data_IF_863670013341
#
_entry.id   IF_863670013341
#
_cell.length_a   1.000
_cell.length_b   1.000
_cell.length_c   1.000
_cell.angle_alpha   90.00
_cell.angle_beta   90.00
_cell.angle_gamma   90.00
#
_symmetry.space_group_name_H-M   'P 1'
#
loop_
_entity.id
_entity.type
_entity.pdbx_description
1 polymer ?
#
# COMPACT_ATOMS: atom_id res chain seq x y z
N UNK A 1 18.74 -57.06 32.27
CA UNK A 1 17.67 -56.48 32.70
C UNK A 1 17.10 -55.37 31.98
N UNK A 2 15.82 -55.29 31.93
CA UNK A 2 15.34 -54.91 31.03
C UNK A 2 15.31 -53.23 31.01
N UNK A 3 15.72 -52.57 29.64
CA UNK A 3 15.50 -51.31 29.75
C UNK A 3 13.88 -50.67 29.62
N UNK A 4 13.31 -49.52 30.41
CA UNK A 4 12.34 -49.29 29.85
C UNK A 4 12.45 -47.91 28.61
N UNK A 5 11.19 -47.84 27.74
CA UNK A 5 11.46 -47.38 26.22
C UNK A 5 10.96 -45.96 26.23
N UNK A 6 10.99 -45.42 24.92
CA UNK A 6 11.26 -44.07 24.48
C UNK A 6 9.69 -43.84 25.16
N UNK A 7 9.94 -42.10 25.23
CA UNK A 7 8.78 -41.37 25.59
C UNK A 7 8.24 -40.57 24.14
N UNK A 8 7.45 -40.13 23.54
CA UNK A 8 6.74 -40.12 22.27
C UNK A 8 7.22 -38.32 22.16
N UNK A 9 7.62 -37.93 20.51
CA UNK A 9 7.48 -36.87 20.52
C UNK A 9 6.47 -36.15 20.11
N UNK A 10 5.83 -35.22 21.13
CA UNK A 10 4.00 -34.59 21.05
C UNK A 10 4.47 -33.57 20.17
N UNK A 11 4.29 -33.60 18.49
CA UNK A 11 4.20 -32.73 17.74
C UNK A 11 3.01 -33.48 17.21
N UNK A 12 1.97 -33.81 17.70
CA UNK A 12 0.54 -34.02 16.52
C UNK A 12 -0.95 -32.99 17.49
N UNK A 13 -0.33 -32.05 17.38
CA UNK A 13 -1.89 -30.97 17.70
C UNK A 13 -1.64 -29.95 16.96
N UNK A 14 -1.86 -30.60 15.12
CA UNK A 14 -2.17 -29.76 14.29
C UNK A 14 -4.06 -30.19 14.00
N UNK A 15 -5.18 -29.26 14.46
CA UNK A 15 -6.65 -29.73 14.32
C UNK A 15 -6.59 -29.90 12.46
N UNK A 16 -6.63 -31.24 12.25
CA UNK A 16 -6.97 -31.67 11.14
C UNK A 16 -8.10 -31.34 9.88
N UNK A 17 -7.91 -29.75 10.06
CA UNK A 17 -9.40 -29.21 8.98
C UNK A 17 -9.96 -29.90 8.34
N UNK A 18 -10.92 -30.49 8.25
CA UNK A 18 -12.03 -31.27 7.55
C UNK A 18 -11.43 -30.83 5.36
N UNK A 19 -10.82 -31.91 4.59
CA UNK A 19 -11.32 -30.99 3.44
C UNK A 19 -12.52 -30.83 3.44
N UNK A 20 -12.49 -29.40 3.07
CA UNK A 20 -13.45 -28.75 2.67
C UNK A 20 -14.53 -29.25 1.18
N UNK A 21 -14.83 -30.36 1.18
CA UNK A 21 -15.73 -31.54 0.33
C UNK A 21 -17.10 -29.94 0.00
N UNK A 22 -16.66 -29.44 -1.46
CA UNK A 22 -17.25 -28.34 -2.02
C UNK A 22 -16.77 -27.22 -2.86
N UNK A 23 -15.56 -28.06 -2.89
CA UNK A 23 -14.67 -26.57 -3.66
C UNK A 23 -15.02 -27.36 -5.36
N UNK A 24 -16.24 -26.65 -6.26
CA UNK A 24 -16.62 -27.27 -6.85
C UNK A 24 -15.53 -26.26 -7.98
N UNK A 25 -14.18 -26.25 -9.01
CA UNK A 25 -13.33 -26.03 -9.33
C UNK A 25 -14.24 -25.18 -10.88
N UNK A 26 -15.48 -25.25 -10.91
CA UNK A 26 -16.18 -24.35 -11.97
C UNK A 26 -17.02 -23.16 -11.64
N UNK A 27 -17.64 -22.41 -11.20
CA UNK A 27 -18.71 -21.87 -10.92
C UNK A 27 -19.45 -21.57 -11.50
N UNK A 28 -20.96 -21.93 -11.96
CA UNK A 28 -22.25 -21.84 -12.53
C UNK A 28 -22.39 -20.63 -13.16
N UNK A 29 -22.40 -20.12 -14.84
CA UNK A 29 -22.28 -18.81 -14.85
C UNK A 29 -23.15 -17.84 -14.18
N UNK A 30 -24.44 -17.91 -13.95
CA UNK A 30 -25.45 -17.19 -12.91
C UNK A 30 -25.22 -17.18 -11.67
N UNK A 31 -23.87 -17.14 -11.29
CA UNK A 31 -23.47 -17.26 -9.59
C UNK A 31 -22.13 -16.38 -10.09
N UNK A 32 -21.36 -16.18 -10.72
CA UNK A 32 -20.67 -16.00 -11.00
C UNK A 32 -20.41 -13.73 -10.91
N UNK A 33 -21.41 -13.53 -11.27
CA UNK A 33 -21.97 -12.15 -11.01
C UNK A 33 -22.23 -11.94 -9.63
N UNK A 34 -22.33 -12.78 -8.78
CA UNK A 34 -22.72 -12.65 -7.29
C UNK A 34 -21.42 -12.27 -6.87
N UNK A 35 -20.53 -12.75 -7.10
CA UNK A 35 -18.87 -13.40 -6.52
C UNK A 35 -18.00 -12.23 -7.53
N UNK A 36 -18.63 -11.17 -8.26
CA UNK A 36 -17.58 -10.22 -8.85
C UNK A 36 -16.64 -10.79 -9.56
N UNK A 37 -17.05 -11.86 -10.58
CA UNK A 37 -16.21 -12.72 -11.63
C UNK A 37 -17.40 -12.08 -13.04
N UNK A 38 -16.46 -11.91 -13.91
CA UNK A 38 -16.90 -11.77 -15.57
C UNK A 38 -17.58 -12.78 -15.77
N UNK A 39 -18.30 -13.25 -16.76
CA UNK A 39 -18.79 -14.37 -17.76
C UNK A 39 -18.08 -14.65 -18.13
N UNK A 40 -17.66 -16.52 -18.36
CA UNK A 40 -17.01 -16.71 -18.80
C UNK A 40 -16.96 -16.41 -20.48
N UNK A 41 -15.60 -16.40 -21.38
CA UNK A 41 -15.85 -16.75 -22.78
C UNK A 41 -15.96 -18.03 -23.11
N UNK A 42 -16.91 -18.94 -23.58
CA UNK A 42 -17.27 -20.09 -23.92
C UNK A 42 -16.33 -20.42 -25.32
N UNK A 43 -15.33 -21.63 -24.62
CA UNK A 43 -14.50 -22.36 -24.95
C UNK A 43 -15.20 -22.96 -26.25
N UNK A 44 -14.76 -23.27 -28.08
CA UNK A 44 -15.15 -24.87 -28.39
C UNK A 44 -13.67 -25.11 -28.58
N UNK A 45 -13.69 -26.71 -29.00
CA UNK A 45 -12.96 -27.29 -28.76
C UNK A 45 -11.92 -27.40 -30.16
N UNK A 46 -9.96 -27.76 -29.92
CA UNK A 46 -9.45 -28.21 -30.49
C UNK A 46 -9.17 -28.47 -32.10
N UNK A 47 -8.43 -28.66 -33.01
CA UNK A 47 -7.71 -29.31 -33.22
C UNK A 47 -6.19 -29.30 -33.61
N UNK A 48 -5.72 -30.39 -33.24
CA UNK A 48 -4.08 -30.79 -33.46
C UNK A 48 -3.90 -31.13 -35.11
N UNK A 49 -2.59 -30.90 -35.53
CA UNK A 49 -1.48 -31.71 -35.77
C UNK A 49 -0.72 -30.77 -36.86
N UNK A 50 0.48 -31.07 -37.02
CA UNK A 50 1.71 -31.38 -36.33
C UNK A 50 2.77 -30.96 -36.93
N UNK A 51 3.89 -30.97 -36.32
CA UNK A 51 5.92 -30.18 -36.69
C UNK A 51 6.50 -31.47 -37.03
N UNK A 52 7.60 -30.94 -38.33
CA UNK A 52 9.18 -31.71 -38.46
C UNK A 52 9.37 -31.65 -39.57
N UNK A 53 10.60 -31.51 -40.15
CA UNK A 53 11.35 -30.88 -40.58
C UNK A 53 12.24 -31.13 -41.91
N UNK A 54 13.63 -30.85 -41.66
CA UNK A 54 14.01 -29.74 -42.48
C UNK A 54 15.27 -29.49 -44.17
N UNK A 55 15.53 -28.63 -44.82
CA UNK A 55 16.68 -28.87 -45.77
C UNK A 55 16.97 -26.89 -46.17
N UNK A 56 18.35 -27.04 -45.69
CA UNK A 56 19.88 -26.54 -46.20
C UNK A 56 19.43 -25.25 -47.32
N UNK A 57 20.33 -24.03 -47.22
CA UNK A 57 20.83 -22.68 -48.13
C UNK A 57 21.50 -24.11 -48.93
N UNK A 58 21.88 -23.20 -50.22
CA UNK A 58 22.95 -22.25 -50.96
C UNK A 58 22.68 -20.95 -51.41
N UNK A 59 23.66 -20.21 -51.05
CA UNK A 59 24.17 -19.19 -51.73
C UNK A 59 25.16 -19.82 -53.10
N UNK A 60 24.34 -19.41 -54.64
CA UNK A 60 25.23 -18.31 -55.06
C UNK A 60 24.97 -17.09 -55.58
N UNK A 61 25.50 -15.98 -55.86
CA UNK A 61 26.01 -15.42 -56.45
C UNK A 61 25.88 -14.27 -57.46
N UNK A 62 26.80 -13.27 -58.21
CA UNK A 62 26.54 -11.84 -58.28
C UNK A 62 25.79 -11.62 -59.59
N UNK A 63 25.16 -9.99 -59.32
CA UNK A 63 25.47 -9.02 -60.80
C UNK A 63 24.31 -10.12 -61.36
N UNK A 64 23.26 -8.87 -61.88
CA UNK A 64 22.83 -8.14 -63.51
C UNK A 64 22.06 -7.48 -63.01
N UNK A 65 22.38 -6.02 -63.23
CA UNK A 65 21.16 -4.99 -63.30
C UNK A 65 20.49 -5.06 -64.86
N UNK A 66 19.09 -5.21 -64.46
CA UNK A 66 18.10 -4.87 -65.83
C UNK A 66 17.08 -4.08 -65.21
N UNK A 67 17.08 -2.57 -66.34
CA UNK A 67 15.93 -1.61 -65.82
C UNK A 67 14.48 -2.46 -65.69
N UNK A 68 13.84 -2.39 -64.56
CA UNK A 68 12.38 -2.40 -64.59
C UNK A 68 11.23 -2.01 -65.69
N UNK A 69 10.43 -2.36 -66.43
CA UNK A 69 9.70 -1.14 -67.53
C UNK A 69 8.77 -1.11 -66.13
N UNK A 70 8.74 0.59 -66.17
CA UNK A 70 7.69 1.35 -65.15
C UNK A 70 5.85 0.55 -65.47
N UNK A 71 5.65 -0.49 -65.96
CA UNK A 71 4.14 -0.72 -66.01
C UNK A 71 4.31 -1.89 -64.97
N UNK A 72 5.36 -2.55 -64.98
CA UNK A 72 5.05 -4.33 -64.11
C UNK A 72 5.24 -3.59 -62.20
N UNK A 73 5.54 -1.78 -61.64
CA UNK A 73 5.92 -1.12 -60.57
C UNK A 73 4.66 -1.12 -60.00
N UNK A 74 3.73 -0.53 -61.34
CA UNK A 74 2.23 0.25 -60.92
C UNK A 74 1.30 -1.61 -60.42
N UNK A 75 1.85 -2.52 -61.18
CA UNK A 75 0.77 -3.80 -60.56
C UNK A 75 1.00 -4.50 -60.18
N UNK A 76 2.09 -4.36 -59.14
CA UNK A 76 2.81 -5.59 -58.03
C UNK A 76 2.06 -4.24 -56.72
N UNK A 77 1.31 -3.36 -56.67
CA UNK A 77 1.03 -1.78 -56.24
C UNK A 77 -0.27 -2.48 -55.79
N UNK A 78 -1.08 -3.42 -56.94
CA UNK A 78 -2.13 -4.03 -56.68
C UNK A 78 -2.54 -5.37 -56.31
N UNK A 79 -1.61 -5.78 -56.32
CA UNK A 79 -1.36 -7.40 -55.72
C UNK A 79 -0.68 -7.14 -53.98
N UNK A 80 -2.23 -7.78 -53.52
CA UNK A 80 -2.41 -7.98 -51.99
C UNK A 80 -1.19 -8.32 -51.35
N UNK A 81 -0.48 -9.19 -51.90
CA UNK A 81 0.30 -10.11 -51.48
C UNK A 81 1.58 -9.63 -51.50
N UNK A 82 2.36 -8.58 -52.77
CA UNK A 82 3.30 -8.02 -53.01
C UNK A 82 3.56 -6.84 -52.08
N UNK A 83 5.12 -7.25 -51.83
CA UNK A 83 5.97 -6.25 -50.66
C UNK A 83 5.55 -4.52 -51.16
N UNK A 84 5.44 -4.00 -52.06
CA UNK A 84 4.92 -3.20 -52.61
C UNK A 84 3.64 -2.35 -52.12
N UNK A 85 2.38 -3.05 -52.16
CA UNK A 85 1.29 -2.99 -51.72
C UNK A 85 1.15 -2.86 -50.03
N UNK A 86 1.78 -3.46 -49.56
CA UNK A 86 1.94 -3.40 -48.14
C UNK A 86 2.78 -2.03 -47.71
N UNK A 87 3.80 -1.54 -48.62
CA UNK A 87 4.50 0.15 -48.41
C UNK A 87 3.28 1.43 -48.53
N UNK A 88 3.08 0.54 -49.94
CA UNK A 88 1.71 1.86 -49.86
C UNK A 88 0.80 2.32 -48.73
N UNK A 89 0.05 0.91 -48.21
CA UNK A 89 -0.22 1.19 -47.01
C UNK A 89 -0.25 1.89 -45.76
N UNK A 90 1.06 1.50 -45.79
CA UNK A 90 1.92 3.05 -44.25
C UNK A 90 2.04 3.70 -45.45
N UNK A 91 2.53 4.18 -46.39
CA UNK A 91 2.47 5.63 -46.87
C UNK A 91 1.59 6.07 -46.25
N UNK A 92 0.13 5.36 -46.99
CA UNK A 92 -1.09 6.57 -46.35
C UNK A 92 -1.49 6.65 -45.31
N UNK A 93 -0.52 5.63 -44.42
CA UNK A 93 -1.13 5.69 -42.42
C UNK A 93 0.08 6.90 -42.13
N UNK A 94 0.54 6.90 -42.54
CA UNK A 94 1.81 7.92 -42.08
C UNK A 94 1.91 9.28 -42.63
N UNK A 95 0.65 9.41 -43.60
CA UNK A 95 0.70 11.25 -44.25
C UNK A 95 -0.57 11.43 -43.93
N UNK A 96 -0.61 12.65 -42.73
CA UNK A 96 -1.56 12.95 -42.18
C UNK A 96 -2.67 13.81 -43.11
N UNK A 97 -4.19 13.15 -43.25
CA UNK A 97 -5.04 13.71 -43.47
C UNK A 97 -5.76 14.93 -43.43
N UNK A 98 -5.20 15.76 -44.40
CA UNK A 98 -5.97 17.13 -44.64
C UNK A 98 -7.42 17.13 -44.24
N UNK A 99 -8.28 18.30 -43.11
CA UNK A 99 -9.18 18.35 -43.20
C UNK A 99 -10.00 18.64 -44.33
N UNK A 100 -11.16 17.38 -44.73
CA UNK A 100 -12.22 17.92 -45.62
C UNK A 100 -13.21 18.41 -44.19
N UNK A 101 -13.54 19.75 -45.08
CA UNK A 101 -14.61 20.17 -45.28
C UNK A 101 -16.24 19.28 -45.37
N UNK A 102 -16.72 19.24 -44.53
CA UNK A 102 -18.12 19.45 -44.69
C UNK A 102 -18.73 19.69 -43.74
N UNK A 103 -20.18 20.67 -44.48
CA UNK A 103 -21.03 21.39 -43.76
C UNK A 103 -22.00 20.67 -42.99
N UNK A 104 -22.38 20.31 -41.71
CA UNK A 104 -23.57 19.80 -41.49
C UNK A 104 -24.02 21.03 -40.52
N UNK A 105 -25.43 21.55 -40.73
CA UNK A 105 -26.08 22.11 -39.94
C UNK A 105 -27.02 21.35 -39.11
N UNK A 106 -27.00 22.18 -38.01
CA UNK A 106 -28.09 21.41 -36.56
C UNK A 106 -27.94 21.43 -35.05
N UNK A 107 -27.97 22.79 -34.49
CA UNK A 107 -28.04 23.03 -33.28
C UNK A 107 -29.00 24.23 -32.72
N UNK A 108 -30.13 23.68 -32.61
CA UNK A 108 -30.94 24.41 -32.09
C UNK A 108 -30.85 25.12 -30.30
N UNK A 109 -30.67 25.60 -30.57
CA UNK A 109 -30.53 26.67 -29.25
C UNK A 109 -31.81 27.56 -28.96
N UNK A 110 -32.44 26.81 -28.12
CA UNK A 110 -33.18 27.85 -26.98
C UNK A 110 -33.10 28.89 -27.00
N UNK A 111 -33.65 29.98 -26.68
CA UNK A 111 -32.96 31.44 -26.42
C UNK A 111 -34.12 31.56 -25.09
N UNK A 112 -33.54 31.03 -23.56
CA UNK A 112 -34.11 32.13 -22.52
C UNK A 112 -33.12 32.20 -21.32
N UNK A 113 -31.97 32.76 -21.32
CA UNK A 113 -31.54 33.62 -20.68
C UNK A 113 -31.11 34.83 -20.80
N UNK A 114 -31.10 35.55 -20.28
CA UNK A 114 -30.76 37.10 -20.47
C UNK A 114 -29.25 37.34 -20.01
N UNK A 115 -28.95 37.55 -21.66
CA UNK A 115 -27.66 38.16 -21.86
C UNK A 115 -26.98 39.34 -20.66
N UNK A 116 -26.50 38.62 -19.67
CA UNK A 116 -25.52 39.85 -19.02
C UNK A 116 -24.32 40.23 -19.97
N UNK A 117 -23.24 41.63 -20.40
CA UNK A 117 -22.97 41.95 -21.08
C UNK A 117 -21.13 41.07 -21.07
N UNK A 118 -21.29 40.36 -21.89
CA UNK A 118 -19.97 39.60 -21.67
C UNK A 118 -18.53 40.49 -21.41
N UNK A 119 -18.41 41.78 -21.12
CA UNK A 119 -17.64 42.34 -20.63
C UNK A 119 -17.31 42.36 -19.29
N UNK A 120 -18.66 42.74 -18.51
CA UNK A 120 -18.45 43.07 -17.42
C UNK A 120 -18.26 41.10 -16.56
N UNK A 121 -18.32 40.13 -17.54
CA UNK A 121 -17.83 38.29 -16.87
C UNK A 121 -16.40 38.53 -17.00
N UNK A 122 -15.80 39.32 -17.85
CA UNK A 122 -14.41 38.99 -17.96
C UNK A 122 -13.70 40.20 -17.55
N UNK A 123 -14.13 40.77 -16.55
CA UNK A 123 -13.71 41.89 -15.95
C UNK A 123 -13.70 40.89 -14.48
N UNK A 124 -14.38 39.94 -14.13
CA UNK A 124 -14.54 39.17 -12.65
C UNK A 124 -13.79 37.90 -13.19
N UNK A 125 -13.34 37.57 -14.00
CA UNK A 125 -12.65 36.24 -14.79
C UNK A 125 -11.26 36.05 -13.66
N UNK A 126 -10.84 35.16 -13.56
CA UNK A 126 -9.40 35.12 -12.86
C UNK A 126 -8.50 35.21 -13.77
N UNK A 127 -7.63 36.25 -14.28
CA UNK A 127 -6.63 36.20 -15.07
C UNK A 127 -5.37 35.24 -14.49
N UNK A 128 -4.98 34.02 -15.23
CA UNK A 128 -4.58 32.94 -15.16
C UNK A 128 -2.77 32.94 -16.20
N UNK A 129 -2.11 32.88 -15.85
CA UNK A 129 -0.71 32.87 -16.68
C UNK A 129 -1.12 31.01 -17.39
N UNK A 130 -0.96 31.08 -18.74
CA UNK A 130 -0.63 30.21 -19.71
C UNK A 130 0.22 29.11 -19.42
N UNK A 131 0.12 27.88 -19.17
CA UNK A 131 1.02 26.88 -18.74
C UNK A 131 0.25 25.21 -20.02
N UNK A 132 1.34 24.45 -19.64
CA UNK A 132 1.23 23.34 -20.50
C UNK A 132 -0.04 22.82 -20.13
N UNK A 133 -0.44 22.87 -18.83
CA UNK A 133 -1.79 21.79 -18.32
C UNK A 133 -3.06 23.07 -19.22
N UNK A 134 -3.03 24.08 -19.68
CA UNK A 134 -3.97 24.82 -20.43
C UNK A 134 -3.21 24.18 -21.62
N UNK A 135 -2.71 24.73 -22.41
CA UNK A 135 -1.92 24.21 -23.96
C UNK A 135 -2.86 22.62 -24.37
N UNK A 136 -3.04 21.55 -23.56
CA UNK A 136 -3.54 20.40 -23.21
C UNK A 136 -4.89 20.13 -23.21
N UNK A 137 -5.32 21.49 -22.89
CA UNK A 137 -6.64 21.25 -21.98
C UNK A 137 -7.96 20.66 -22.92
N UNK A 138 -8.53 19.45 -22.13
CA UNK A 138 -9.42 19.04 -22.92
C UNK A 138 -8.54 18.15 -24.05
N UNK A 139 -7.32 17.84 -24.21
CA UNK A 139 -6.82 16.72 -24.78
C UNK A 139 -6.15 15.87 -24.06
N UNK A 140 -5.47 14.55 -24.83
CA UNK A 140 -4.52 13.94 -23.91
C UNK A 140 -2.92 14.27 -24.25
N UNK A 141 -2.19 14.80 -23.39
CA UNK A 141 -1.46 15.06 -23.59
C UNK A 141 0.04 13.64 -24.06
N UNK A 142 0.62 13.95 -25.32
CA UNK A 142 1.60 12.73 -25.86
C UNK A 142 2.30 12.76 -25.11
N UNK A 143 3.04 13.07 -24.05
CA UNK A 143 4.47 12.99 -23.39
C UNK A 143 3.83 13.01 -21.81
N UNK A 144 2.93 12.44 -20.96
CA UNK A 144 2.14 12.86 -20.23
C UNK A 144 3.00 11.15 -19.29
N UNK A 145 3.57 11.33 -18.24
CA UNK A 145 4.53 10.42 -17.40
C UNK A 145 5.02 9.44 -18.22
N UNK A 146 5.41 9.90 -19.24
CA UNK A 146 6.51 8.97 -19.82
C UNK A 146 7.68 8.72 -19.64
N UNK A 147 8.40 8.00 -18.33
CA UNK A 147 9.77 7.76 -18.29
C UNK A 147 10.67 6.87 -19.17
N UNK A 148 11.24 7.30 -19.91
CA UNK A 148 12.61 6.72 -20.75
C UNK A 148 13.21 6.07 -19.47
N UNK A 149 13.20 4.47 -19.33
CA UNK A 149 14.14 3.80 -18.41
C UNK A 149 15.20 3.54 -19.53
N UNK A 150 16.31 4.20 -18.54
CA UNK A 150 17.35 3.73 -19.66
C UNK A 150 17.98 2.28 -19.80
N UNK A 151 17.81 1.55 -20.35
CA UNK A 151 18.21 0.01 -20.72
C UNK A 151 19.77 -0.08 -20.40
N UNK A 152 20.10 -1.13 -19.37
CA UNK A 152 20.82 -1.83 -19.55
C UNK A 152 21.97 -1.78 -20.32
N UNK A 153 23.05 -1.83 -20.87
CA UNK A 153 23.78 -1.80 -21.76
C UNK A 153 24.48 -3.31 -21.89
N UNK A 154 24.06 -4.25 -21.00
CA UNK A 154 24.41 -6.02 -20.77
C UNK A 154 23.20 -6.43 -21.04
N UNK A 155 23.37 -6.83 -22.61
CA UNK A 155 22.26 -7.49 -23.24
C UNK A 155 22.51 -9.04 -22.88
N UNK A 156 23.25 -9.08 -22.16
CA UNK A 156 23.40 -10.74 -21.57
C UNK A 156 22.66 -10.68 -20.33
N UNK A 157 22.39 -9.92 -19.73
CA UNK A 157 21.73 -10.05 -18.42
C UNK A 157 20.07 -9.96 -18.27
N UNK A 158 19.73 -8.50 -19.20
CA UNK A 158 18.35 -8.12 -19.44
C UNK A 158 18.39 -8.25 -20.97
N UNK A 159 16.89 -8.71 -21.46
CA UNK A 159 16.75 -8.43 -22.89
C UNK A 159 16.34 -7.29 -23.19
N UNK A 160 16.59 -6.80 -24.61
CA UNK A 160 16.42 -5.67 -24.91
C UNK A 160 15.11 -5.11 -25.11
N UNK A 161 13.74 -6.37 -24.96
CA UNK A 161 12.76 -6.29 -24.91
C UNK A 161 11.67 -5.35 -24.04
N UNK A 162 12.43 -4.86 -22.88
CA UNK A 162 11.88 -4.23 -21.68
C UNK A 162 11.16 -2.82 -22.27
N UNK A 163 10.29 -2.42 -22.68
CA UNK A 163 9.45 -1.36 -22.93
C UNK A 163 10.17 -0.12 -22.38
N UNK A 164 10.97 0.44 -22.71
CA UNK A 164 11.71 1.78 -22.55
C UNK A 164 10.20 2.54 -21.90
N UNK A 165 9.41 3.03 -22.28
CA UNK A 165 8.46 4.09 -21.74
C UNK A 165 7.89 3.61 -21.14
N UNK A 166 8.00 4.03 -19.08
CA UNK A 166 7.36 3.30 -18.15
C UNK A 166 6.22 4.41 -17.95
N UNK A 167 5.03 4.62 -18.06
CA UNK A 167 3.86 5.54 -17.78
C UNK A 167 3.51 5.57 -16.27
N UNK A 168 4.78 6.79 -15.85
CA UNK A 168 4.22 7.21 -14.49
C UNK A 168 3.16 7.97 -14.16
N UNK A 169 1.73 7.58 -13.90
CA UNK A 169 0.65 8.24 -13.23
C UNK A 169 0.91 9.26 -12.22
N UNK A 170 1.39 9.50 -11.62
CA UNK A 170 1.75 10.86 -10.82
C UNK A 170 2.72 11.96 -11.63
N UNK A 171 3.76 11.45 -12.20
CA UNK A 171 4.22 12.54 -13.33
C UNK A 171 3.00 12.85 -14.37
N UNK A 172 2.25 12.32 -14.66
CA UNK A 172 1.14 12.68 -15.98
C UNK A 172 0.48 13.28 -15.36
N UNK A 173 0.17 12.80 -13.71
CA UNK A 173 -1.14 13.85 -12.57
C UNK A 173 -0.58 15.53 -12.66
N UNK A 174 1.01 15.09 -12.43
CA UNK A 174 2.24 16.79 -12.35
C UNK A 174 1.79 17.23 -13.57
N UNK A 175 1.81 17.03 -14.93
CA UNK A 175 2.14 17.84 -15.83
C UNK A 175 0.36 18.40 -16.31
N UNK A 176 -0.35 17.36 -15.56
CA UNK A 176 -1.77 18.51 -15.67
C UNK A 176 -2.43 19.27 -14.76
N UNK A 177 -1.54 19.36 -13.68
CA UNK A 177 -1.66 20.11 -12.65
C UNK A 177 -0.82 21.11 -12.31
N UNK A 178 -1.12 22.48 -12.31
CA UNK A 178 -0.75 23.81 -11.77
C UNK A 178 -0.44 24.02 -10.17
N UNK A 179 0.61 24.54 -10.20
CA UNK A 179 1.12 24.85 -8.94
C UNK A 179 1.48 26.41 -9.08
N UNK A 180 0.37 26.97 -8.24
CA UNK A 180 0.23 28.55 -7.77
C UNK A 180 0.57 28.96 -6.53
N UNK A 181 1.44 29.74 -6.24
CA UNK A 181 1.77 30.47 -4.99
C UNK A 181 0.43 31.14 -4.48
N UNK A 182 0.21 30.78 -3.05
CA UNK A 182 -0.92 31.19 -2.19
C UNK A 182 -0.79 32.87 -2.83
N UNK A 183 -1.33 33.29 -3.49
CA UNK A 183 -1.55 34.81 -3.20
C UNK A 183 -2.26 35.36 -2.49
N UNK A 184 -2.48 34.54 -1.22
CA UNK A 184 -3.28 35.07 -0.40
C UNK A 184 -2.56 35.96 0.89
N UNK A 185 -2.95 36.85 1.29
CA UNK A 185 -2.98 36.95 2.98
C UNK A 185 -2.96 35.94 4.15
N UNK A 186 -2.08 35.30 4.68
CA UNK A 186 -1.57 34.73 5.89
C UNK A 186 -2.82 34.79 7.32
N UNK A 187 -3.70 34.65 7.25
CA UNK A 187 -4.92 34.87 8.64
C UNK A 187 -4.36 33.72 9.67
N UNK A 188 -4.03 34.45 10.37
CA UNK A 188 -4.05 33.45 12.00
C UNK A 188 -4.79 32.81 12.41
N UNK A 189 -4.65 31.61 12.77
CA UNK A 189 -6.11 31.01 13.46
C UNK A 189 -6.55 31.52 14.66
N UNK A 190 -7.75 31.41 14.91
CA UNK A 190 -8.20 31.86 16.05
C UNK A 190 -8.59 31.34 17.02
N UNK A 191 -8.54 30.07 16.61
CA UNK A 191 -9.37 28.91 17.85
C UNK A 191 -8.44 27.96 17.87
N UNK A 192 -8.32 27.44 19.14
CA UNK A 192 -8.36 25.97 19.76
C UNK A 192 -8.78 24.76 19.44
N UNK A 193 -7.99 23.44 19.12
CA UNK A 193 -8.91 22.12 19.01
C UNK A 193 -10.05 22.27 20.67
N UNK A 194 -9.30 22.32 22.06
CA UNK A 194 -10.23 22.18 23.14
C UNK A 194 -10.59 20.91 23.07
N UNK A 195 -10.25 20.16 22.77
CA UNK A 195 -10.58 18.52 22.76
C UNK A 195 -10.52 18.06 24.18
N UNK A 196 -11.18 17.62 25.13
CA UNK A 196 -10.66 17.11 26.15
C UNK A 196 -9.80 15.99 26.26
N UNK A 197 -8.00 15.98 26.99
CA UNK A 197 -7.38 15.21 27.16
C UNK A 197 -7.60 14.04 28.02
N UNK A 198 -6.46 13.06 28.19
CA UNK A 198 -6.95 11.68 29.23
C UNK A 198 -6.00 12.16 30.80
N UNK A 199 -5.61 13.39 30.57
CA UNK A 199 -4.56 14.29 31.73
C UNK A 199 -6.03 15.25 31.90
N UNK A 200 -7.21 15.13 31.18
CA UNK A 200 -8.18 16.43 31.97
C UNK A 200 -7.76 17.96 31.72
N UNK A 201 -7.01 18.22 31.02
CA UNK A 201 -6.96 19.64 30.13
C UNK A 201 -7.30 19.62 29.20
N UNK A 202 -7.50 20.29 28.70
CA UNK A 202 -8.46 20.91 26.85
C UNK A 202 -7.16 20.91 26.05
N UNK A 203 -6.94 20.29 24.59
CA UNK A 203 -6.31 20.49 23.61
C UNK A 203 -5.74 21.78 23.17
N UNK A 204 -4.74 22.43 23.66
CA UNK A 204 -4.07 24.03 23.37
C UNK A 204 -3.79 24.12 21.71
N UNK A 205 -3.06 23.28 20.56
CA UNK A 205 -3.12 22.96 19.30
C UNK A 205 -4.54 23.93 18.64
N UNK A 206 -3.80 24.88 17.87
CA UNK A 206 -4.39 25.88 16.86
C UNK A 206 -4.14 25.45 15.49
N UNK A 207 -4.50 24.43 14.78
CA UNK A 207 -4.77 24.35 13.27
C UNK A 207 -6.11 24.93 13.12
N UNK A 208 -5.89 24.86 11.41
CA UNK A 208 -6.64 25.50 10.83
C UNK A 208 -8.56 24.70 10.69
N UNK A 209 -8.08 23.73 10.69
CA UNK A 209 -9.30 22.30 10.17
C UNK A 209 -9.24 21.28 11.08
N UNK A 210 -8.25 20.60 10.66
CA UNK A 210 -7.71 18.94 11.42
C UNK A 210 -6.80 19.40 12.70
N UNK A 211 -7.12 18.55 13.71
CA UNK A 211 -5.68 18.57 15.04
C UNK A 211 -5.33 17.18 15.12
N UNK A 212 -3.87 16.79 14.51
CA UNK A 212 -3.73 15.53 14.38
C UNK A 212 -3.84 14.32 15.54
N UNK A 213 -4.30 14.73 16.89
CA UNK A 213 -4.88 13.77 17.62
C UNK A 213 -5.90 13.80 18.36
N UNK A 214 -7.47 14.50 17.28
CA UNK A 214 -8.39 14.79 17.91
C UNK A 214 -9.15 14.68 16.51
N UNK A 215 -9.01 14.74 15.49
CA UNK A 215 -9.58 14.78 14.27
C UNK A 215 -9.87 16.60 14.20
N UNK A 216 -11.21 16.81 13.12
CA UNK A 216 -11.54 17.83 13.02
C UNK A 216 -11.88 18.90 13.86
N UNK A 217 -11.45 20.28 13.65
CA UNK A 217 -11.65 20.87 15.16
C UNK A 217 -13.18 21.81 15.09
N UNK A 218 -13.75 21.44 15.95
CA UNK A 218 -15.12 21.91 16.15
C UNK A 218 -15.20 22.84 17.51
N UNK A 219 -15.91 23.93 16.89
CA UNK A 219 -15.65 25.52 18.72
C UNK A 219 -16.44 24.47 19.74
N UNK A 220 -15.34 24.18 20.15
CA UNK A 220 -15.82 23.88 21.72
C UNK A 220 -15.99 25.37 22.70
N UNK A 221 -16.09 25.41 24.23
CA UNK A 221 -16.34 25.73 25.18
C UNK A 221 -15.38 25.71 26.36
N UNK A 222 -15.28 26.14 27.08
CA UNK A 222 -13.85 26.33 28.31
C UNK A 222 -13.87 24.95 28.63
N UNK A 223 -14.51 24.07 29.17
CA UNK A 223 -14.60 22.87 29.54
C UNK A 223 -15.25 21.93 28.46
N UNK A 224 -14.79 21.93 27.02
CA UNK A 224 -14.41 21.39 26.11
C UNK A 224 -15.70 20.38 25.12
N UNK A 225 -16.80 21.27 25.60
CA UNK A 225 -17.87 20.87 25.07
C UNK A 225 -18.13 21.23 24.23
N UNK A 226 -18.95 20.43 22.58
CA UNK A 226 -19.39 21.36 21.94
C UNK A 226 -19.93 22.31 21.87
N UNK A 227 -19.98 23.54 21.21
CA UNK A 227 -21.07 24.68 21.38
C UNK A 227 -21.92 24.59 20.23
N UNK A 228 -21.87 23.80 19.32
CA UNK A 228 -23.04 23.16 18.27
C UNK A 228 -23.83 21.50 18.62
N UNK A 229 -24.92 21.73 19.13
CA UNK A 229 -26.17 20.03 19.02
C UNK A 229 -25.30 19.30 17.88
N UNK A 230 -25.42 19.65 17.03
CA UNK A 230 -25.30 18.93 16.04
C UNK A 230 -24.06 17.96 16.18
N UNK A 231 -22.65 18.69 16.45
CA UNK A 231 -21.30 18.21 16.21
C UNK A 231 -21.27 17.41 17.93
N UNK A 232 -22.09 17.90 19.19
CA UNK A 232 -22.37 16.78 19.73
C UNK A 232 -22.92 15.42 20.23
N UNK A 233 -23.95 15.16 18.93
CA UNK A 233 -24.85 14.22 18.80
C UNK A 233 -23.86 13.52 17.70
N UNK A 234 -22.93 13.59 17.04
CA UNK A 234 -22.21 13.45 15.68
C UNK A 234 -20.69 12.73 16.86
N UNK A 235 -20.62 13.36 17.60
CA UNK A 235 -19.33 13.00 18.75
C UNK A 235 -19.85 11.99 19.68
N UNK A 236 -21.00 11.88 20.11
CA UNK A 236 -21.36 10.80 20.85
C UNK A 236 -21.75 9.86 20.29
N UNK A 237 -22.16 9.92 18.88
CA UNK A 237 -22.65 8.45 17.98
C UNK A 237 -21.22 8.29 17.81
N UNK A 238 -20.27 8.53 17.53
CA UNK A 238 -18.52 8.29 17.54
C UNK A 238 -17.88 7.29 18.60
N UNK A 239 -18.59 8.08 20.03
CA UNK A 239 -18.08 7.50 21.11
C UNK A 239 -18.63 6.37 21.33
N UNK A 240 -19.99 6.33 21.14
CA UNK A 240 -20.87 4.89 21.46
C UNK A 240 -20.07 3.86 19.97
N UNK A 241 -20.20 4.17 19.06
CA UNK A 241 -19.55 3.10 17.71
C UNK A 241 -18.11 2.54 18.67
N UNK A 242 -17.31 3.83 19.06
CA UNK A 242 -15.76 3.31 19.54
C UNK A 242 -16.01 2.52 20.94
N UNK A 243 -17.16 2.72 21.65
CA UNK A 243 -17.24 1.76 22.56
C UNK A 243 -18.03 0.30 22.37
N UNK A 244 -18.67 0.26 21.53
CA UNK A 244 -19.38 -0.77 20.90
C UNK A 244 -18.06 -2.20 20.19
N UNK A 245 -17.02 -0.74 18.92
CA UNK A 245 -15.69 -1.62 18.71
C UNK A 245 -14.97 -2.06 19.70
N UNK A 246 -14.61 -1.61 21.01
CA UNK A 246 -13.86 -2.31 22.00
C UNK A 246 -14.09 -3.67 21.81
N UNK A 247 -13.05 -4.38 21.46
CA UNK A 247 -12.22 -5.63 21.53
C UNK A 247 -13.19 -6.47 22.40
N UNK A 248 -13.78 -7.27 22.62
CA UNK A 248 -14.65 -8.37 23.57
C UNK A 248 -13.57 -8.82 25.03
N UNK A 249 -12.26 -9.13 24.01
CA UNK A 249 -11.54 -9.13 25.54
C UNK A 249 -11.33 -8.38 26.09
N UNK A 250 -11.27 -6.73 25.71
CA UNK A 250 -11.60 -5.82 26.73
C UNK A 250 -12.46 -5.31 27.87
N UNK A 251 -13.43 -6.49 27.34
CA UNK A 251 -14.71 -6.45 28.70
C UNK A 251 -14.36 -5.66 29.61
N UNK A 252 -15.12 -4.65 30.43
CA UNK A 252 -14.66 -4.21 32.41
C UNK A 252 -15.37 -4.98 32.91
N UNK A 253 -16.40 -6.10 32.29
CA UNK A 253 -16.49 -7.01 33.10
C UNK A 253 -15.91 -8.20 33.51
N UNK A 254 -16.03 -8.87 31.76
CA UNK A 254 -14.44 -10.04 32.20
C UNK A 254 -13.37 -9.57 32.97
N UNK A 255 -12.59 -8.45 32.75
CA UNK A 255 -11.65 -8.19 33.32
C UNK A 255 -11.66 -8.19 34.57
N UNK A 256 -12.61 -7.99 35.92
CA UNK A 256 -12.96 -7.84 36.88
C UNK A 256 -13.04 -8.84 37.44
N UNK A 257 -13.44 -10.02 36.39
CA UNK A 257 -13.58 -11.62 36.92
C UNK A 257 -12.25 -12.04 36.67
N UNK A 258 -12.11 -12.10 35.82
CA UNK A 258 -9.85 -12.23 36.05
C UNK A 258 -9.52 -11.73 36.73
N UNK A 259 -9.53 -10.89 38.01
CA UNK A 259 -8.95 -9.48 38.41
C UNK A 259 -9.54 -10.71 39.91
N UNK A 260 -10.73 -11.17 40.32
CA UNK A 260 -11.49 -11.63 40.81
C UNK A 260 -10.22 -13.22 41.08
N UNK A 261 -10.17 -13.77 40.17
CA UNK A 261 -9.60 -14.95 39.90
C UNK A 261 -8.53 -15.39 39.93
N UNK A 262 -7.21 -14.14 39.78
CA UNK A 262 -6.13 -13.89 39.53
C UNK A 262 -5.42 -12.96 40.92
N UNK A 263 -6.01 -12.56 41.46
CA UNK A 263 -5.76 -11.44 42.87
C UNK A 263 -4.68 -10.26 42.13
N UNK A 264 -4.81 -10.27 40.79
CA UNK A 264 -3.78 -9.18 40.16
C UNK A 264 -4.89 -7.86 39.85
N UNK A 265 -4.58 -6.74 39.44
CA UNK A 265 -5.20 -5.72 38.92
C UNK A 265 -4.63 -5.34 37.87
N UNK A 266 -5.42 -6.00 36.66
CA UNK A 266 -5.23 -5.63 35.59
C UNK A 266 -6.01 -3.91 34.87
N UNK A 267 -6.25 -3.43 36.08
CA UNK A 267 -7.02 -2.05 35.52
C UNK A 267 -8.13 -1.65 35.08
N UNK A 268 -9.29 -2.51 35.58
CA UNK A 268 -10.78 -2.90 35.17
C UNK A 268 -11.09 -1.77 36.15
N UNK A 269 -10.75 -1.52 37.02
CA UNK A 269 -11.33 0.09 38.18
C UNK A 269 -10.87 1.09 37.48
N UNK A 270 -9.41 1.42 36.96
CA UNK A 270 -9.09 2.96 36.36
C UNK A 270 -9.90 3.73 34.88
N UNK A 271 -11.15 2.96 34.38
CA UNK A 271 -12.13 3.74 33.83
C UNK A 271 -13.06 4.42 34.10
N UNK A 272 -13.53 4.06 35.38
CA UNK A 272 -13.99 5.13 35.88
C UNK A 272 -13.54 6.32 37.09
N UNK A 273 -13.33 7.27 36.75
CA UNK A 273 -13.26 8.20 37.50
C UNK A 273 -13.67 7.96 38.87
N UNK A 274 -12.73 8.74 39.61
CA UNK A 274 -13.23 9.48 40.79
C UNK A 274 -12.74 8.33 42.22
N UNK A 275 -11.31 8.34 42.80
CA UNK A 275 -10.98 7.80 44.31
C UNK A 275 -10.66 6.99 44.76
N UNK A 276 -9.71 6.63 45.04
CA UNK A 276 -8.28 5.74 46.07
C UNK A 276 -8.85 5.19 46.88
N UNK A 277 -8.76 3.70 46.51
CA UNK A 277 -8.34 2.60 47.67
C UNK A 277 -7.46 1.74 47.84
N UNK A 278 -5.80 2.12 47.46
CA UNK A 278 -5.09 1.37 48.37
C UNK A 278 -5.22 -0.13 48.18
N UNK A 279 -4.39 -0.60 47.86
CA UNK A 279 -3.74 -2.10 47.98
C UNK A 279 -2.06 -1.79 47.39
N UNK A 280 -1.14 -1.90 48.27
CA UNK A 280 -0.09 -1.83 47.66
C UNK A 280 0.77 -0.59 48.42
N UNK A 281 0.52 0.22 49.42
CA UNK A 281 1.61 1.15 50.49
C UNK A 281 3.04 -0.14 50.61
N UNK A 282 4.03 0.17 49.95
CA UNK A 282 5.25 -0.26 49.70
C UNK A 282 5.51 1.42 51.26
N UNK A 283 6.15 0.27 52.22
CA UNK A 283 6.65 0.84 53.33
C UNK A 283 7.46 2.81 53.62
N UNK A 284 6.65 3.90 53.72
CA UNK A 284 7.02 4.83 53.11
C UNK A 284 8.89 4.55 54.18
N UNK A 285 9.75 4.88 53.35
CA UNK A 285 11.47 4.84 53.20
C UNK A 285 11.42 6.31 54.55
N UNK A 286 11.89 5.27 55.91
CA UNK A 286 12.25 5.53 57.72
C UNK A 286 13.00 7.13 57.38
N UNK A 287 13.98 6.98 56.23
CA UNK A 287 14.50 7.70 56.09
C UNK A 287 14.18 8.90 54.86
N UNK A 288 13.82 9.93 54.63
CA UNK A 288 13.05 10.24 52.97
C UNK A 288 14.17 11.04 52.40
N UNK A 289 15.11 11.50 53.26
CA UNK A 289 17.04 12.52 52.73
C UNK A 289 17.93 11.96 52.87
N UNK A 290 17.98 10.29 52.90
CA UNK A 290 19.25 9.40 52.80
C UNK A 290 19.20 8.56 52.21
N UNK A 291 20.27 8.86 50.53
CA UNK A 291 20.41 8.29 49.31
C UNK A 291 21.32 7.21 50.15
N UNK A 292 20.25 5.88 49.77
CA UNK A 292 21.08 4.49 50.13
C UNK A 292 22.42 4.44 49.43
N UNK A 293 23.34 4.54 49.93
CA UNK A 293 24.31 3.75 48.93
C UNK A 293 24.17 2.38 47.85
N UNK A 294 23.75 1.72 48.36
CA UNK A 294 23.57 0.24 48.26
C UNK A 294 22.84 0.21 47.13
N UNK A 295 21.76 0.87 47.50
CA UNK A 295 21.13 1.02 46.07
C UNK A 295 21.29 0.96 44.83
N UNK A 296 21.23 -0.11 44.10
CA UNK A 296 21.85 0.70 42.36
C UNK A 296 21.14 1.46 41.85
N UNK A 297 22.13 2.88 41.35
CA UNK A 297 21.31 3.75 41.07
C UNK A 297 20.56 3.33 39.48
N UNK A 298 19.35 4.04 38.97
CA UNK A 298 18.35 3.27 38.08
C UNK A 298 19.02 4.52 36.17
N UNK A 299 20.25 4.05 36.73
CA UNK A 299 21.33 4.31 35.15
C UNK A 299 20.90 3.20 34.13
N UNK A 300 21.00 3.36 33.10
CA UNK A 300 20.95 3.03 31.66
C UNK A 300 21.60 1.34 31.81
N UNK A 301 23.06 1.16 32.63
CA UNK A 301 24.15 0.20 33.05
C UNK A 301 23.27 -0.79 33.78
N UNK A 302 22.71 -0.59 35.09
CA UNK A 302 21.94 -1.07 36.18
C UNK A 302 20.45 -1.51 34.81
N UNK A 303 19.61 -1.32 33.94
CA UNK A 303 18.69 -1.77 33.52
C UNK A 303 19.21 -2.86 32.34
N UNK A 304 20.42 -2.27 32.30
CA UNK A 304 21.10 -3.11 30.91
C UNK A 304 21.65 -4.68 31.90
N UNK A 305 22.32 -4.43 32.50
CA UNK A 305 23.12 -5.54 33.48
C UNK A 305 21.74 -6.24 34.24
N UNK A 306 20.43 -5.58 34.39
CA UNK A 306 19.48 -6.70 35.02
C UNK A 306 18.34 -7.44 33.80
N UNK A 307 18.83 -7.00 32.52
CA UNK A 307 18.24 -7.80 31.22
C UNK A 307 18.92 -8.63 31.01
N UNK A 308 20.71 -8.52 30.66
CA UNK A 308 21.84 -9.45 29.90
C UNK A 308 21.92 -9.99 31.48
N UNK A 309 21.97 -10.13 32.09
CA UNK A 309 22.40 -11.06 33.88
C UNK A 309 20.93 -11.59 34.18
N UNK A 310 19.98 -11.75 33.89
CA UNK A 310 18.47 -12.62 34.02
C UNK A 310 18.95 -13.40 34.16
N UNK A 311 18.58 -14.43 35.12
CA UNK A 311 18.77 -16.01 34.95
C UNK A 311 18.47 -16.65 33.94
N UNK A 312 17.23 -16.35 33.50
CA UNK A 312 16.91 -17.02 32.25
C UNK A 312 17.50 -16.89 30.78
N UNK A 313 18.02 -15.41 30.61
CA UNK A 313 18.60 -15.07 29.79
C UNK A 313 20.30 -15.80 29.72
N UNK A 314 21.04 -15.90 30.71
CA UNK A 314 22.21 -16.50 31.25
C UNK A 314 21.98 -18.11 30.82
N UNK A 315 21.15 -18.80 31.22
CA UNK A 315 20.62 -20.13 30.86
C UNK A 315 20.46 -20.09 29.51
N UNK A 316 19.80 -19.32 28.59
CA UNK A 316 19.38 -19.60 27.23
C UNK A 316 21.04 -19.69 26.65
N UNK A 317 21.94 -18.61 26.90
CA UNK A 317 23.37 -18.42 26.72
C UNK A 317 24.22 -19.49 26.87
N UNK A 318 24.14 -20.51 28.24
CA UNK A 318 24.87 -21.51 28.84
C UNK A 318 24.04 -22.39 27.98
N UNK A 319 22.89 -22.79 27.41
CA UNK A 319 22.19 -23.98 26.89
C UNK A 319 22.99 -23.83 25.06
N UNK A 320 22.90 -22.66 24.72
CA UNK A 320 23.53 -22.53 23.26
C UNK A 320 24.72 -23.29 23.35
N UNK A 321 25.65 -22.59 24.18
CA UNK A 321 27.08 -22.72 24.39
C UNK A 321 27.54 -24.27 24.43
N UNK A 322 26.87 -24.72 25.20
CA UNK A 322 26.85 -26.11 25.45
C UNK A 322 26.41 -27.08 24.00
N UNK A 323 25.36 -26.80 23.62
CA UNK A 323 24.81 -27.28 22.46
C UNK A 323 25.96 -27.46 21.13
N UNK A 324 26.82 -26.27 21.27
CA UNK A 324 27.86 -26.46 20.34
C UNK A 324 28.70 -26.69 20.43
N UNK A 325 28.91 -26.91 21.72
CA UNK A 325 30.60 -27.90 22.30
C UNK A 325 29.97 -28.90 22.45
N UNK A 326 28.85 -29.67 22.68
CA UNK A 326 28.31 -31.18 22.28
C UNK A 326 28.65 -31.35 20.57
N UNK A 327 28.22 -30.54 19.55
CA UNK A 327 28.29 -31.14 18.06
C UNK A 327 29.69 -30.59 18.00
N UNK A 328 30.39 -29.89 18.41
CA UNK A 328 32.18 -30.29 18.25
C UNK A 328 32.94 -31.35 18.82
N UNK A 329 32.10 -31.90 19.34
CA UNK A 329 32.80 -32.99 20.32
C UNK A 329 31.87 -34.36 19.25
N UNK A 330 30.92 -34.20 19.00
CA UNK A 330 30.09 -34.96 17.96
C UNK A 330 31.17 -35.52 16.66
N UNK A 331 31.72 -34.78 16.39
CA UNK A 331 32.82 -35.02 15.15
C UNK A 331 33.67 -35.56 15.42
N UNK A 332 34.97 -35.46 16.74
CA UNK A 332 35.90 -36.16 17.08
C UNK A 332 35.31 -37.39 18.17
N UNK A 333 34.15 -37.93 18.71
CA UNK A 333 33.73 -38.72 19.43
C UNK A 333 34.07 -40.08 18.42
N UNK A 334 34.08 -40.09 17.07
CA UNK A 334 34.11 -41.48 16.35
C UNK A 334 35.91 -41.33 15.73
N UNK A 335 37.07 -40.77 16.58
CA UNK A 335 37.93 -40.38 16.17
C UNK A 335 39.21 -40.94 17.24
N UNK A 336 38.89 -42.25 18.02
CA UNK A 336 39.45 -42.63 18.85
C UNK A 336 41.00 -43.84 18.28
N UNK A 337 40.66 -43.86 16.49
CA UNK A 337 41.93 -44.10 15.82
C UNK A 337 42.81 -43.80 15.81
N UNK A 338 43.18 -42.84 16.80
CA UNK A 338 44.51 -41.77 16.70
C UNK A 338 44.54 -41.47 18.19
N UNK A 339 44.33 -42.23 19.36
CA UNK A 339 44.25 -41.85 20.48
C UNK A 339 45.78 -43.87 21.02
N UNK A 340 46.02 -44.53 20.08
CA UNK A 340 46.85 -45.56 20.37
C UNK A 340 47.92 -45.54 19.20
N UNK A 341 49.12 -44.79 19.67
CA UNK A 341 50.09 -45.03 19.23
C UNK A 341 51.47 -44.65 20.23
#
# INVERSE_FOLDING_TARGET
MKAPEGSDDDDDDFEEVPEKEGFEPHIPDHLREEYGLEPSPSTYVASKKPVQPPVKCPAPGTSHTFSRPRKRATDEEQDPTCAAATLRLFKQRLLPQAPSTSSAAGGHVDPTDQASDPSEERDKAPVIPFGLDLYYWGEEQPTAGKIIKNSSQHQFWVPNEVEEEVENKELAAQMKSRYITFAGRFQPVKHRCKAPMHNGALCERQDRVKCPFHGLIIPRDELGKPTNPEDAVRLEKEEWKRRENQPDWRDPELMRDIELATGEDLGSSKTFGKGKKCKGKGKKKKYPNLSDLKKSVNTSRSRLERKVFNPSSMRRVTDVMNKMDKLKHAKFANQFNYALN
#
